data_IF_557440611951
#
_entry.id   IF_557440611951
#
_cell.length_a   1.000
_cell.length_b   1.000
_cell.length_c   1.000
_cell.angle_alpha   90.00
_cell.angle_beta   90.00
_cell.angle_gamma   90.00
#
_symmetry.space_group_name_H-M   'P 1'
#
loop_
_entity.id
_entity.type
_entity.pdbx_description
1 polymer ?
#
# COMPACT_ATOMS: atom_id res chain seq x y z
N UNK A 1 -13.96 -19.70 -33.44
CA UNK A 1 -12.53 -19.28 -33.16
C UNK A 1 -12.26 -19.82 -31.71
N UNK A 2 -12.84 -19.73 -30.88
CA UNK A 2 -12.43 -20.11 -29.63
C UNK A 2 -11.92 -21.82 -29.68
N UNK A 3 -12.51 -22.79 -29.89
CA UNK A 3 -12.75 -23.84 -29.97
C UNK A 3 -11.20 -24.43 -30.54
N UNK A 4 -10.95 -23.59 -32.25
CA UNK A 4 -9.94 -23.99 -33.16
C UNK A 4 -8.68 -23.54 -32.16
N UNK A 5 -8.70 -22.72 -31.13
CA UNK A 5 -7.56 -22.12 -30.51
C UNK A 5 -7.03 -22.96 -29.16
N UNK A 6 -8.26 -23.94 -28.57
CA UNK A 6 -8.17 -24.80 -27.73
C UNK A 6 -7.73 -26.00 -28.50
N UNK A 7 -8.42 -26.58 -29.29
CA UNK A 7 -7.60 -27.96 -29.88
C UNK A 7 -6.18 -26.99 -30.79
N UNK A 8 -5.88 -26.21 -30.93
CA UNK A 8 -4.29 -26.04 -31.24
C UNK A 8 -3.48 -25.92 -29.73
N UNK A 9 -4.00 -24.84 -28.67
CA UNK A 9 -3.58 -25.43 -27.47
C UNK A 9 -3.41 -26.85 -27.40
N UNK A 10 -4.01 -28.16 -27.03
CA UNK A 10 -4.20 -29.26 -26.75
C UNK A 10 -2.68 -30.06 -27.80
N UNK A 11 -3.20 -29.87 -28.72
CA UNK A 11 -1.73 -30.38 -30.01
C UNK A 11 -0.16 -29.44 -29.16
N UNK A 12 -0.01 -28.81 -29.16
CA UNK A 12 1.16 -27.77 -28.34
C UNK A 12 1.58 -28.68 -26.88
N UNK A 13 0.63 -28.28 -25.89
CA UNK A 13 0.50 -29.55 -24.98
C UNK A 13 1.23 -31.12 -25.45
N UNK A 14 0.45 -31.63 -26.11
CA UNK A 14 1.16 -33.36 -26.85
C UNK A 14 2.23 -33.28 -27.47
N UNK A 15 2.75 -32.15 -28.30
CA UNK A 15 4.21 -31.99 -28.56
C UNK A 15 5.06 -31.73 -27.33
N UNK A 16 4.65 -31.21 -26.01
CA UNK A 16 5.44 -30.55 -25.44
C UNK A 16 5.47 -31.96 -24.56
N UNK A 17 4.65 -32.73 -24.05
CA UNK A 17 4.78 -34.11 -23.37
C UNK A 17 5.87 -35.24 -24.22
N UNK A 18 5.92 -35.05 -25.51
CA UNK A 18 6.66 -35.77 -26.87
C UNK A 18 8.14 -35.29 -26.04
N UNK A 19 8.37 -34.37 -26.10
CA UNK A 19 9.79 -33.77 -25.92
C UNK A 19 10.13 -34.01 -24.32
N UNK A 20 9.11 -34.10 -23.47
CA UNK A 20 9.35 -35.00 -22.95
C UNK A 20 9.89 -36.16 -22.05
N UNK A 21 9.65 -36.81 -23.01
CA UNK A 21 9.42 -38.18 -22.94
C UNK A 21 11.18 -39.09 -23.01
N UNK A 22 11.85 -39.45 -22.38
CA UNK A 22 12.58 -40.40 -22.65
C UNK A 22 12.83 -41.33 -23.43
N UNK A 23 13.75 -41.68 -24.16
CA UNK A 23 14.21 -42.90 -24.57
C UNK A 23 15.42 -43.84 -24.79
N UNK A 24 16.12 -44.95 -25.11
CA UNK A 24 17.37 -45.86 -25.11
C UNK A 24 18.20 -44.43 -25.45
N UNK A 25 17.97 -43.66 -26.94
CA UNK A 25 18.83 -42.60 -27.43
C UNK A 25 19.09 -41.50 -26.74
N UNK A 26 17.93 -41.11 -25.97
CA UNK A 26 17.49 -39.84 -25.07
C UNK A 26 17.09 -39.76 -23.53
N UNK A 27 18.64 -39.48 -22.74
CA UNK A 27 18.75 -40.07 -21.26
C UNK A 27 18.19 -38.79 -20.48
N UNK A 28 17.64 -37.49 -21.18
CA UNK A 28 17.31 -35.76 -20.55
C UNK A 28 16.22 -35.58 -21.38
N UNK A 29 15.60 -35.55 -20.52
CA UNK A 29 14.46 -34.45 -21.38
C UNK A 29 14.46 -33.42 -22.41
N UNK A 30 14.07 -32.81 -23.62
CA UNK A 30 13.92 -31.56 -23.75
C UNK A 30 13.19 -30.33 -23.46
N UNK A 31 13.60 -30.28 -22.15
CA UNK A 31 12.84 -29.09 -20.94
C UNK A 31 12.53 -27.87 -22.11
N UNK A 32 13.85 -27.21 -23.03
CA UNK A 32 14.00 -26.14 -23.74
C UNK A 32 12.87 -25.88 -24.95
N UNK A 33 12.69 -27.17 -25.52
CA UNK A 33 11.29 -27.60 -26.70
C UNK A 33 10.60 -27.84 -25.96
N UNK A 34 10.05 -28.45 -24.93
CA UNK A 34 9.07 -28.39 -23.88
C UNK A 34 8.50 -27.12 -23.61
N UNK A 35 9.26 -26.43 -22.83
CA UNK A 35 8.75 -24.85 -22.33
C UNK A 35 8.26 -24.28 -23.53
N UNK A 36 9.06 -24.41 -25.01
CA UNK A 36 8.61 -23.35 -26.14
C UNK A 36 7.04 -23.83 -26.69
N UNK A 37 6.59 -24.94 -26.86
CA UNK A 37 5.18 -25.51 -26.96
C UNK A 37 4.30 -25.23 -25.88
N UNK A 38 4.71 -25.44 -24.59
CA UNK A 38 3.93 -24.91 -23.28
C UNK A 38 3.84 -23.67 -23.67
N UNK A 39 4.50 -23.28 -24.19
CA UNK A 39 4.18 -21.44 -23.88
C UNK A 39 3.38 -21.02 -25.23
N UNK A 40 3.23 -21.95 -26.24
CA UNK A 40 3.01 -21.22 -27.50
C UNK A 40 0.95 -21.78 -27.10
N UNK A 41 0.67 -22.97 -26.23
CA UNK A 41 -0.33 -23.62 -25.68
C UNK A 41 -1.15 -22.60 -24.73
N UNK A 42 -0.28 -22.26 -23.85
CA UNK A 42 -0.17 -20.94 -23.38
C UNK A 42 -1.34 -19.77 -23.74
N UNK A 43 -0.73 -19.14 -24.32
CA UNK A 43 -0.97 -18.20 -25.35
C UNK A 43 -2.32 -18.37 -26.29
N UNK A 44 -2.77 -19.44 -26.63
CA UNK A 44 -3.63 -19.93 -27.36
C UNK A 44 -5.16 -19.88 -26.51
N UNK A 45 -4.62 -21.04 -25.32
CA UNK A 45 -5.44 -20.92 -24.19
C UNK A 45 -5.94 -19.66 -23.53
N UNK A 46 -5.04 -18.55 -23.61
CA UNK A 46 -5.30 -17.30 -23.29
C UNK A 46 -6.44 -16.48 -24.57
N UNK A 47 -5.76 -16.56 -25.86
CA UNK A 47 -6.81 -15.94 -26.84
C UNK A 47 -8.11 -16.36 -27.03
N UNK A 48 -8.30 -17.59 -26.33
CA UNK A 48 -9.58 -18.63 -26.21
C UNK A 48 -10.27 -18.56 -25.36
N UNK A 49 -9.76 -17.35 -23.97
CA UNK A 49 -9.94 -16.76 -22.99
C UNK A 49 -10.66 -17.95 -21.87
N UNK A 50 -9.25 -19.36 -22.23
CA UNK A 50 -9.57 -20.27 -21.18
C UNK A 50 -8.07 -20.18 -19.95
N UNK A 51 -8.35 -19.00 -18.87
CA UNK A 51 -7.93 -18.37 -18.27
C UNK A 51 -6.89 -19.37 -17.34
N UNK A 52 -7.67 -20.33 -16.76
CA UNK A 52 -6.94 -21.49 -16.02
C UNK A 52 -6.20 -22.49 -16.81
N UNK A 53 -6.39 -22.75 -17.65
CA UNK A 53 -5.62 -23.74 -18.62
C UNK A 53 -4.59 -22.97 -18.78
N UNK A 54 -4.36 -21.65 -19.41
CA UNK A 54 -3.32 -21.04 -19.85
C UNK A 54 -2.60 -21.16 -18.57
N UNK A 55 -2.96 -20.69 -17.07
CA UNK A 55 -2.12 -20.31 -16.05
C UNK A 55 -1.44 -21.88 -15.89
N UNK A 56 -2.55 -23.08 -15.77
CA UNK A 56 -1.44 -23.98 -15.96
C UNK A 56 -0.52 -24.62 -17.14
N UNK A 57 -0.51 -24.00 -18.16
CA UNK A 57 0.68 -24.43 -19.09
C UNK A 57 1.99 -23.42 -18.91
N UNK A 58 1.38 -22.24 -18.44
CA UNK A 58 2.64 -21.04 -18.25
C UNK A 58 3.45 -21.75 -16.67
N UNK A 59 2.15 -22.13 -15.60
CA UNK A 59 3.28 -23.21 -15.12
C UNK A 59 4.12 -23.99 -15.52
N UNK A 60 3.55 -25.10 -16.49
CA UNK A 60 4.38 -26.09 -16.91
C UNK A 60 5.60 -25.82 -17.87
N UNK A 61 5.45 -24.62 -18.44
CA UNK A 61 6.24 -23.71 -19.17
C UNK A 61 7.55 -23.41 -18.07
N UNK A 62 7.25 -22.39 -16.95
CA UNK A 62 7.97 -22.50 -15.63
C UNK A 62 8.94 -23.25 -14.96
N UNK A 63 7.84 -24.19 -14.93
CA UNK A 63 8.81 -25.39 -14.55
C UNK A 63 10.11 -26.41 -15.37
N UNK A 64 9.64 -26.21 -16.75
CA UNK A 64 10.52 -26.91 -17.25
C UNK A 64 12.07 -26.08 -17.94
N UNK A 65 11.58 -24.24 -18.03
CA UNK A 65 12.70 -23.44 -17.99
C UNK A 65 13.53 -23.47 -16.54
N UNK A 66 13.05 -24.11 -15.54
CA UNK A 66 13.82 -24.50 -14.08
C UNK A 66 14.67 -25.44 -14.53
N UNK A 67 14.16 -26.77 -14.84
CA UNK A 67 14.80 -27.79 -15.45
C UNK A 67 15.57 -27.43 -16.08
N UNK A 68 15.28 -26.69 -16.99
CA UNK A 68 17.00 -26.46 -18.01
C UNK A 68 17.74 -25.15 -17.52
N UNK A 69 17.40 -24.54 -15.68
CA UNK A 69 18.37 -24.18 -15.49
C UNK A 69 18.41 -22.44 -16.25
N UNK A 70 17.22 -21.82 -16.85
CA UNK A 70 16.76 -20.59 -17.86
C UNK A 70 15.97 -19.81 -16.58
N UNK A 71 16.94 -19.63 -15.40
CA UNK A 71 15.96 -18.87 -14.39
C UNK A 71 14.71 -17.61 -15.24
N UNK A 72 15.48 -16.76 -16.02
CA UNK A 72 14.80 -15.74 -16.25
C UNK A 72 13.57 -16.05 -17.00
N UNK A 73 13.81 -17.07 -17.94
CA UNK A 73 12.36 -17.64 -18.30
C UNK A 73 11.27 -18.08 -17.83
N UNK A 74 11.96 -18.79 -16.70
CA UNK A 74 10.89 -19.53 -15.75
C UNK A 74 10.15 -18.14 -14.88
N UNK A 75 10.79 -17.28 -14.44
CA UNK A 75 10.48 -16.08 -13.78
C UNK A 75 9.07 -15.57 -14.53
N UNK A 76 9.57 -15.30 -15.97
CA UNK A 76 8.92 -14.60 -17.02
C UNK A 76 7.47 -15.26 -17.06
N UNK A 77 7.46 -16.79 -17.11
CA UNK A 77 6.45 -17.44 -16.98
C UNK A 77 5.40 -17.48 -15.75
N UNK A 78 6.42 -17.55 -14.83
CA UNK A 78 5.45 -17.53 -13.02
C UNK A 78 4.80 -16.06 -13.10
N UNK A 79 5.20 -14.84 -13.97
CA UNK A 79 4.99 -13.74 -14.31
C UNK A 79 3.65 -13.50 -14.95
N UNK A 80 3.22 -14.20 -16.21
CA UNK A 80 2.47 -14.65 -17.07
C UNK A 80 1.41 -15.54 -16.51
N UNK A 81 1.69 -16.71 -15.74
CA UNK A 81 0.62 -17.56 -14.55
C UNK A 81 0.01 -16.29 -13.78
N UNK A 82 0.39 -15.43 -13.38
CA UNK A 82 0.08 -14.62 -12.28
C UNK A 82 -0.86 -13.69 -12.88
N UNK A 83 -0.37 -13.32 -13.96
CA UNK A 83 -1.65 -12.19 -14.59
C UNK A 83 -2.86 -13.17 -15.13
N UNK A 84 -2.65 -14.40 -15.27
CA UNK A 84 -3.77 -15.19 -15.83
C UNK A 84 -4.81 -15.56 -14.47
N UNK A 85 -4.03 -15.80 -13.72
CA UNK A 85 -4.36 -15.34 -11.83
C UNK A 85 -5.43 -13.88 -11.51
N UNK A 86 -4.48 -13.31 -11.78
CA UNK A 86 -5.30 -11.27 -12.71
C UNK A 86 -6.54 -11.73 -13.17
N UNK A 87 -6.52 -12.35 -14.12
CA UNK A 87 -7.27 -12.10 -15.13
C UNK A 87 -9.20 -12.80 -14.41
N UNK A 88 -8.79 -13.73 -13.42
CA UNK A 88 -9.53 -14.34 -12.81
C UNK A 88 -10.19 -14.39 -11.38
N UNK A 89 -9.98 -12.90 -11.14
CA UNK A 89 -9.91 -12.24 -9.68
C UNK A 89 -9.11 -12.79 -8.53
N UNK A 90 -8.10 -14.06 -8.81
CA UNK A 90 -7.26 -14.47 -7.90
C UNK A 90 -6.35 -13.81 -7.11
N UNK A 91 -5.95 -12.85 -7.09
CA UNK A 91 -5.07 -11.86 -6.43
C UNK A 91 -3.97 -12.29 -5.24
N UNK A 92 -4.19 -13.03 -4.54
CA UNK A 92 -3.07 -13.62 -3.81
C UNK A 92 -2.71 -14.55 -4.00
N UNK A 93 -3.30 -15.57 -5.26
CA UNK A 93 -2.32 -16.76 -5.55
C UNK A 93 -1.42 -15.92 -6.78
N UNK A 94 -1.62 -15.26 -7.22
CA UNK A 94 -1.34 -14.26 -8.56
C UNK A 94 0.12 -13.78 -7.97
N UNK A 95 -0.09 -13.40 -6.69
CA UNK A 95 0.96 -12.68 -5.84
C UNK A 95 1.84 -13.31 -5.15
N UNK A 96 1.77 -14.82 -5.28
CA UNK A 96 2.88 -15.75 -4.70
C UNK A 96 3.49 -16.64 -6.04
N UNK A 97 2.75 -16.43 -7.05
CA UNK A 97 3.69 -16.63 -8.02
C UNK A 97 4.64 -15.30 -8.56
N UNK A 98 4.53 -13.71 -8.35
CA UNK A 98 5.22 -12.60 -8.73
C UNK A 98 6.31 -13.25 -7.83
N UNK A 99 5.94 -13.54 -6.71
CA UNK A 99 7.41 -13.43 -5.30
C UNK A 99 8.32 -14.34 -5.68
N UNK A 100 7.74 -15.80 -6.17
CA UNK A 100 8.50 -16.81 -6.85
C UNK A 100 9.61 -16.16 -7.97
N UNK A 101 8.69 -15.40 -9.07
CA UNK A 101 9.25 -14.87 -9.78
C UNK A 101 10.45 -14.13 -9.64
N UNK A 102 9.98 -13.10 -8.47
CA UNK A 102 11.39 -11.77 -8.06
C UNK A 102 12.49 -12.84 -7.56
N UNK A 103 12.19 -14.01 -6.78
CA UNK A 103 12.92 -14.51 -6.08
C UNK A 103 14.36 -15.22 -7.22
N UNK A 104 13.66 -15.72 -8.66
CA UNK A 104 14.46 -16.17 -9.64
C UNK A 104 15.07 -15.02 -10.29
N UNK A 105 14.35 -13.82 -10.36
CA UNK A 105 14.78 -12.89 -10.74
C UNK A 105 16.54 -11.89 -9.84
N UNK A 106 16.69 -12.71 -8.70
CA UNK A 106 17.67 -12.00 -8.21
C UNK A 106 18.31 -12.91 -8.04
N UNK A 107 18.35 -14.78 -8.08
CA UNK A 107 19.18 -15.81 -8.52
C UNK A 107 19.54 -15.63 -9.69
N UNK A 108 18.92 -14.70 -10.94
CA UNK A 108 20.02 -14.88 -12.37
C UNK A 108 20.12 -13.16 -12.54
N UNK A 109 20.77 -12.54 -11.00
CA UNK A 109 21.65 -11.22 -11.60
C UNK A 109 20.62 -10.13 -12.32
N UNK A 110 19.24 -9.83 -11.86
CA UNK A 110 18.39 -8.97 -12.97
C UNK A 110 17.29 -8.56 -11.65
N UNK A 111 18.04 -7.91 -10.02
CA UNK A 111 17.74 -7.38 -9.18
C UNK A 111 16.49 -6.30 -9.82
N UNK A 112 16.99 -5.44 -10.81
CA UNK A 112 15.96 -4.47 -11.05
C UNK A 112 14.69 -5.07 -11.61
N UNK A 113 14.64 -6.00 -12.06
CA UNK A 113 13.44 -6.76 -12.66
C UNK A 113 12.77 -7.28 -11.52
N UNK A 114 13.08 -7.73 -10.77
CA UNK A 114 12.75 -8.47 -9.33
C UNK A 114 12.14 -7.48 -8.39
N UNK A 115 12.39 -6.30 -8.17
CA UNK A 115 12.31 -5.02 -7.50
C UNK A 115 11.03 -4.71 -8.49
N UNK A 116 10.73 -4.51 -9.90
CA UNK A 116 9.78 -4.04 -10.79
C UNK A 116 8.47 -4.97 -10.25
N UNK A 117 9.07 -6.26 -10.12
CA UNK A 117 7.66 -6.78 -10.03
C UNK A 117 7.25 -7.02 -8.63
N UNK A 118 7.64 -7.28 -7.94
CA UNK A 118 7.44 -6.72 -6.42
C UNK A 118 6.31 -5.74 -5.90
N UNK A 119 6.95 -4.30 -6.42
CA UNK A 119 6.25 -3.08 -6.74
C UNK A 119 5.26 -3.66 -7.32
N UNK A 120 4.76 -3.92 -8.57
CA UNK A 120 3.50 -4.70 -9.47
C UNK A 120 2.79 -5.08 -8.65
N UNK A 121 3.03 -6.13 -7.90
CA UNK A 121 2.53 -6.88 -6.71
C UNK A 121 2.06 -6.33 -5.72
N UNK A 122 2.54 -5.17 -5.09
CA UNK A 122 2.57 -4.51 -3.85
C UNK A 122 0.90 -3.83 -4.80
N UNK A 123 1.09 -2.62 -5.60
CA UNK A 123 -0.13 -2.22 -5.82
C UNK A 123 -1.20 -2.61 -6.25
N UNK A 124 -1.31 -4.61 -6.64
CA UNK A 124 -2.18 -4.93 -7.58
C UNK A 124 -3.11 -5.59 -5.85
N UNK A 125 -2.42 -5.82 -4.80
CA UNK A 125 -3.25 -6.36 -3.62
C UNK A 125 -3.30 -4.89 -2.54
N UNK A 126 -3.08 -4.02 -2.61
CA UNK A 126 -3.42 -2.96 -1.75
C UNK A 126 -4.70 -2.72 -1.69
N UNK A 127 -5.74 -2.75 -1.42
CA UNK A 127 -7.30 -3.05 -1.82
C UNK A 127 -7.80 -4.49 -1.64
N UNK A 128 -7.11 -5.18 -1.28
CA UNK A 128 -7.54 -6.70 -0.91
C UNK A 128 -6.64 -7.17 0.21
N UNK A 129 -5.19 -6.75 0.55
CA UNK A 129 -4.52 -7.54 1.59
C UNK A 129 -3.04 -6.13 2.03
N UNK A 130 -3.80 -5.24 2.64
CA UNK A 130 -3.04 -4.30 2.96
C UNK A 130 -1.42 -4.58 3.54
N UNK A 131 -1.69 -5.57 4.69
CA UNK A 131 -0.15 -5.97 5.35
C UNK A 131 0.48 -6.83 4.14
N UNK A 132 0.04 -7.46 3.07
CA UNK A 132 0.97 -8.69 2.32
C UNK A 132 1.82 -6.90 1.38
N UNK A 133 0.76 -6.07 1.03
CA UNK A 133 1.33 -4.75 -0.04
C UNK A 133 2.12 -4.24 0.98
N UNK A 134 2.76 -3.86 2.16
CA UNK A 134 3.68 -3.36 2.73
C UNK A 134 4.89 -4.01 2.45
N UNK A 135 4.01 -5.39 3.05
CA UNK A 135 5.53 -6.61 3.09
C UNK A 135 6.28 -6.69 1.62
N UNK A 136 5.41 -6.64 0.37
CA UNK A 136 6.07 -6.47 -1.02
C UNK A 136 6.91 -5.28 -1.44
N UNK A 137 6.35 -4.16 -0.42
CA UNK A 137 7.19 -3.04 -1.00
C UNK A 137 8.15 -2.86 -0.45
N UNK A 138 8.37 -3.22 0.91
CA UNK A 138 9.04 -3.13 1.72
C UNK A 138 10.36 -4.47 1.11
N UNK A 139 9.96 -5.41 0.75
CA UNK A 139 10.74 -6.13 0.20
C UNK A 139 11.33 -5.72 -1.29
N UNK A 140 10.67 -5.08 -2.29
CA UNK A 140 11.87 -4.36 -3.54
C UNK A 140 12.44 -3.04 -2.82
N UNK A 141 11.84 -2.17 -1.83
CA UNK A 141 13.24 -1.07 -0.79
C UNK A 141 14.14 -2.01 -0.86
N UNK A 142 14.37 -3.29 -0.09
CA UNK A 142 15.33 -3.41 0.00
C UNK A 142 16.34 -4.36 -0.90
N UNK A 143 15.08 -4.63 -2.25
CA UNK A 143 16.72 -4.93 -3.17
C UNK A 143 16.99 -3.48 -3.71
N UNK A 144 16.08 -2.67 -4.06
CA UNK A 144 16.59 -1.24 -4.41
C UNK A 144 18.29 -0.59 -3.16
N UNK A 145 17.81 -1.20 -2.31
CA UNK A 145 18.66 -0.40 -0.98
C UNK A 145 20.12 -1.34 -1.47
N UNK A 146 20.08 -2.79 -1.51
CA UNK A 146 21.39 -3.91 -1.15
C UNK A 146 22.29 -3.31 -2.64
N UNK A 147 21.21 -2.32 -3.51
CA UNK A 147 21.76 -2.44 -5.35
C UNK A 147 22.58 -0.88 -4.94
N UNK A 148 22.49 -0.27 -3.85
CA UNK A 148 22.97 1.11 -3.46
C UNK A 148 21.99 2.44 -4.37
N UNK A 149 20.90 1.91 -4.19
CA UNK A 149 19.98 2.96 -5.17
C UNK A 149 18.87 3.76 -4.71
N UNK A 150 19.54 4.45 -3.49
CA UNK A 150 18.72 4.65 -2.36
C UNK A 150 17.46 5.76 -2.88
N UNK A 151 17.59 6.67 -3.39
CA UNK A 151 16.21 7.50 -4.32
C UNK A 151 15.08 6.46 -4.23
N UNK A 152 15.08 4.99 -5.11
CA UNK A 152 14.18 4.10 -5.18
C UNK A 152 13.74 3.67 -4.01
N UNK A 153 14.69 3.25 -3.38
CA UNK A 153 14.20 2.33 -2.05
C UNK A 153 13.55 3.26 -1.22
N UNK A 154 13.81 4.38 -0.87
CA UNK A 154 13.09 5.39 -0.05
C UNK A 154 11.97 5.61 -1.14
N UNK A 155 11.91 5.74 -2.25
CA UNK A 155 10.40 5.84 -2.76
C UNK A 155 9.46 4.57 -2.15
N UNK A 156 9.52 3.39 -2.50
CA UNK A 156 8.77 2.25 -2.26
C UNK A 156 8.49 1.99 -0.40
N UNK A 157 9.38 2.57 0.11
CA UNK A 157 9.55 2.75 1.62
C UNK A 157 8.16 3.94 2.15
N UNK A 158 8.21 4.90 1.32
CA UNK A 158 7.12 5.95 1.61
C UNK A 158 5.89 5.25 1.08
N UNK A 159 5.74 4.20 -0.25
CA UNK A 159 4.63 3.40 -0.10
C UNK A 159 3.99 2.87 1.24
N UNK A 160 5.26 2.01 1.24
CA UNK A 160 5.11 1.32 2.89
C UNK A 160 4.27 2.01 4.14
N UNK A 161 4.69 2.91 4.48
CA UNK A 161 4.53 4.07 5.49
C UNK A 161 3.14 4.63 5.64
N UNK A 162 3.03 4.97 4.68
CA UNK A 162 1.41 5.12 4.03
C UNK A 162 0.21 4.40 4.38
N UNK A 163 0.66 2.70 3.31
CA UNK A 163 -0.07 2.05 3.57
C UNK A 163 -0.24 1.52 5.38
N UNK A 164 1.01 1.46 6.09
CA UNK A 164 1.01 1.01 7.55
C UNK A 164 -0.32 2.48 8.31
N UNK A 165 0.47 3.39 7.81
CA UNK A 165 -0.47 4.53 8.78
C UNK A 165 -2.22 4.22 8.21
N UNK A 166 -2.48 3.91 6.69
CA UNK A 166 -3.54 3.18 6.31
C UNK A 166 -4.51 2.10 7.22
N UNK A 167 -3.52 1.34 7.51
CA UNK A 167 -3.97 -0.12 8.14
C UNK A 167 -3.89 0.24 9.89
N UNK A 168 -3.09 2.04 10.13
CA UNK A 168 -3.36 1.92 11.50
C UNK A 168 -2.39 1.53 12.44
N UNK A 169 -1.44 0.89 12.06
CA UNK A 169 0.16 -0.05 12.26
C UNK A 169 0.99 1.19 12.36
N UNK A 170 0.49 2.16 13.63
CA UNK A 170 1.25 3.06 14.29
C UNK A 170 2.43 3.22 14.45
N UNK A 171 3.19 1.93 14.86
CA UNK A 171 4.47 1.31 15.73
C UNK A 171 5.77 1.43 13.92
N UNK A 172 5.20 0.71 13.23
CA UNK A 172 5.45 0.06 12.39
C UNK A 172 5.55 1.41 11.13
N UNK A 173 4.73 2.30 11.03
CA UNK A 173 4.82 3.62 10.19
C UNK A 173 6.01 4.44 10.80
N UNK A 174 5.88 4.38 12.37
CA UNK A 174 6.81 5.58 12.97
C UNK A 174 8.53 4.92 12.58
N UNK A 175 8.37 3.93 12.55
CA UNK A 175 9.96 3.20 12.34
C UNK A 175 10.21 3.13 10.71
N UNK A 176 8.80 3.11 10.14
CA UNK A 176 9.22 3.29 8.61
C UNK A 176 9.61 4.71 8.14
N UNK A 177 9.25 5.44 8.99
CA UNK A 177 9.45 6.78 8.70
C UNK A 177 10.51 7.37 8.77
N UNK A 178 10.70 6.78 10.23
CA UNK A 178 12.54 7.22 10.28
C UNK A 178 13.29 6.46 9.99
N UNK A 179 13.31 5.33 8.72
CA UNK A 179 14.39 4.76 8.29
C UNK A 179 13.95 5.78 6.68
N UNK A 180 12.96 5.97 6.22
CA UNK A 180 12.96 7.52 4.98
C UNK A 180 13.59 8.40 5.45
N UNK A 181 13.72 9.00 6.40
CA UNK A 181 14.42 10.51 6.97
C UNK A 181 15.76 10.27 7.17
N UNK A 182 16.21 9.31 7.03
CA UNK A 182 17.57 8.94 7.62
C UNK A 182 18.04 8.25 6.35
N UNK A 183 17.62 7.90 4.97
CA UNK A 183 17.83 8.08 3.71
C UNK A 183 17.62 8.92 2.81
N UNK A 184 16.79 10.44 2.99
CA UNK A 184 16.52 11.63 2.83
C UNK A 184 17.56 12.60 3.39
N UNK A 185 17.67 12.29 4.54
CA UNK A 185 19.37 12.71 5.48
C UNK A 185 20.35 12.51 4.44
N UNK A 186 20.52 11.24 3.87
CA UNK A 186 21.99 10.13 3.75
C UNK A 186 22.17 10.92 2.02
N UNK A 187 21.04 11.38 1.32
CA UNK A 187 21.22 11.85 -0.24
C UNK A 187 20.81 13.51 0.33
N UNK A 188 20.83 14.40 0.96
CA UNK A 188 20.91 15.58 1.18
C UNK A 188 19.58 16.39 0.89
N UNK A 189 18.79 15.41 0.97
CA UNK A 189 17.10 15.96 0.22
C UNK A 189 16.31 16.50 1.80
N UNK A 190 16.98 17.77 2.10
CA UNK A 190 16.75 18.49 3.51
C UNK A 190 15.07 18.37 3.46
N UNK A 191 14.37 19.18 2.35
CA UNK A 191 13.20 19.62 2.14
C UNK A 191 12.25 18.31 2.40
N UNK A 192 12.73 16.81 2.18
CA UNK A 192 11.83 16.08 2.26
C UNK A 192 11.84 15.68 3.95
N UNK A 193 12.93 16.01 4.66
CA UNK A 193 13.23 15.23 5.94
C UNK A 193 12.18 15.84 7.11
N UNK A 194 11.61 17.42 6.45
CA UNK A 194 10.68 18.08 6.74
C UNK A 194 9.18 17.92 7.13
N UNK A 195 9.03 17.54 5.73
CA UNK A 195 7.89 16.71 5.59
C UNK A 195 7.92 15.16 6.57
N UNK A 196 8.79 14.77 6.22
CA UNK A 196 8.85 13.26 6.73
C UNK A 196 8.52 13.39 8.50
N UNK A 197 9.46 14.72 8.97
CA UNK A 197 9.29 14.93 10.43
C UNK A 197 7.69 14.85 10.59
N UNK A 198 6.73 15.95 9.77
CA UNK A 198 5.56 16.12 9.79
C UNK A 198 4.98 14.85 10.11
N UNK A 199 4.82 14.00 9.47
CA UNK A 199 4.35 12.46 9.52
C UNK A 199 4.70 11.64 10.56
N UNK A 200 5.98 12.18 11.22
CA UNK A 200 6.47 11.27 12.43
C UNK A 200 5.39 11.67 13.82
N UNK A 201 5.60 13.22 13.73
CA UNK A 201 5.06 13.78 14.32
C UNK A 201 2.94 13.33 14.66
N UNK A 202 2.90 13.43 13.31
CA UNK A 202 1.44 13.33 13.57
C UNK A 202 1.35 11.37 13.84
N UNK A 203 1.86 10.68 13.37
CA UNK A 203 1.93 9.57 14.03
C UNK A 203 2.09 9.35 15.48
N UNK A 204 3.00 9.79 16.04
CA UNK A 204 3.20 9.99 17.61
C UNK A 204 2.38 10.46 18.12
N UNK A 205 1.47 11.44 18.03
CA UNK A 205 0.44 12.31 18.54
C UNK A 205 -0.60 11.25 18.76
N UNK A 206 -1.05 10.88 17.41
CA UNK A 206 -2.42 9.53 17.46
C UNK A 206 -1.83 8.38 18.38
N UNK A 207 -1.07 8.49 18.68
CA UNK A 207 -0.19 7.01 19.96
C UNK A 207 -0.30 7.64 21.05
N UNK A 208 -0.62 8.78 21.21
CA UNK A 208 -0.97 9.80 22.51
C UNK A 208 0.86 9.77 23.06
N UNK A 209 1.94 9.40 22.47
CA UNK A 209 3.13 9.77 22.83
C UNK A 209 3.79 11.33 22.25
N UNK A 210 3.53 12.05 23.29
CA UNK A 210 3.78 13.55 23.24
C UNK A 210 5.60 13.96 23.22
N UNK A 211 5.45 12.70 24.09
CA UNK A 211 7.57 12.52 24.29
C UNK A 211 7.78 12.80 23.32
N UNK A 212 7.63 11.56 22.30
CA UNK A 212 8.16 10.58 20.81
C UNK A 212 8.14 11.66 20.13
N UNK A 213 6.82 12.26 19.76
CA UNK A 213 6.24 13.31 18.92
C UNK A 213 7.16 14.68 19.38
N UNK A 214 7.90 15.31 20.16
CA UNK A 214 8.48 16.40 20.77
C UNK A 214 9.69 16.09 20.56
N UNK A 215 10.40 14.35 20.71
CA UNK A 215 11.99 14.27 20.33
C UNK A 215 12.15 14.54 18.53
N UNK A 216 10.93 14.01 17.69
CA UNK A 216 10.99 13.70 16.34
C UNK A 216 11.54 15.12 16.06
N UNK A 217 10.79 15.85 16.74
CA UNK A 217 10.78 17.71 16.15
C UNK A 217 12.57 17.98 16.66
N UNK A 218 13.10 18.12 17.84
CA UNK A 218 14.03 18.10 18.39
C UNK A 218 15.39 17.70 17.50
N UNK A 219 15.43 16.62 16.75
CA UNK A 219 16.37 15.88 16.40
C UNK A 219 16.69 16.66 15.32
N UNK A 220 15.20 16.79 14.67
CA UNK A 220 15.68 17.90 13.43
C UNK A 220 16.09 19.18 13.00
N UNK A 221 16.12 19.82 13.86
CA UNK A 221 17.05 21.09 14.52
C UNK A 221 18.63 20.98 13.75
N UNK A 222 18.98 19.34 13.95
CA UNK A 222 20.61 19.06 13.38
C UNK A 222 20.48 19.25 12.05
N UNK A 223 18.88 19.08 11.26
CA UNK A 223 19.15 19.09 9.61
C UNK A 223 19.27 20.09 9.17
N UNK A 224 20.39 21.23 8.11
CA UNK A 224 20.51 21.92 7.51
C UNK A 224 19.22 22.70 6.99
N UNK A 225 18.53 23.98 7.60
CA UNK A 225 17.62 24.93 7.02
C UNK A 225 16.45 24.45 7.82
N UNK A 226 16.52 23.52 8.87
CA UNK A 226 14.81 23.26 9.27
C UNK A 226 14.20 24.38 10.30
N UNK A 227 15.46 25.23 11.22
CA UNK A 227 14.94 25.83 12.18
C UNK A 227 13.64 27.08 11.46
N UNK A 228 14.38 27.81 10.15
CA UNK A 228 13.91 28.76 9.26
C UNK A 228 12.79 28.39 8.56
N UNK A 229 12.61 27.06 8.84
CA UNK A 229 11.23 26.42 7.76
C UNK A 229 9.55 27.12 8.69
N UNK A 230 8.97 26.99 7.50
CA UNK A 230 7.59 27.04 7.50
C UNK A 230 6.81 26.20 8.28
N UNK A 231 7.73 24.49 7.93
CA UNK A 231 7.69 23.39 8.70
C UNK A 231 8.02 23.37 10.25
N UNK A 232 8.86 24.15 10.34
CA UNK A 232 9.51 24.06 11.86
C UNK A 232 8.36 24.80 12.76
N UNK A 233 7.70 25.98 12.13
CA UNK A 233 7.40 26.97 12.97
C UNK A 233 5.52 26.16 12.86
N UNK A 234 5.59 25.61 12.01
CA UNK A 234 3.81 24.48 12.31
C UNK A 234 4.18 23.35 13.05
N UNK A 235 5.06 22.88 13.34
CA UNK A 235 5.53 21.65 14.05
C UNK A 235 5.10 22.34 15.35
N UNK A 236 5.61 23.52 15.74
CA UNK A 236 5.66 24.13 16.83
C UNK A 236 4.66 24.76 17.87
N UNK A 237 3.83 24.97 16.43
CA UNK A 237 2.54 25.74 17.30
C UNK A 237 1.73 24.18 17.65
N UNK A 238 1.69 23.13 16.42
CA UNK A 238 1.17 22.12 16.60
C UNK A 238 1.56 21.34 17.80
N UNK A 239 2.23 20.86 18.45
CA UNK A 239 3.09 20.63 19.97
C UNK A 239 2.59 21.32 20.85
N UNK A 240 2.46 22.74 20.69
CA UNK A 240 2.20 23.71 21.60
C UNK A 240 0.57 23.74 21.88
N UNK A 241 -0.76 23.60 20.72
CA UNK A 241 -1.88 23.28 20.60
C UNK A 241 -1.97 22.06 21.67
N UNK A 242 -1.23 21.27 20.98
CA UNK A 242 -1.59 19.61 21.52
C UNK A 242 -0.94 19.77 23.18
N UNK A 243 -0.27 20.22 23.84
CA UNK A 243 0.51 20.23 25.13
C UNK A 243 -1.31 21.25 26.20
N UNK A 244 -1.47 22.56 25.07
CA UNK A 244 -1.96 23.20 26.02
C UNK A 244 -3.89 22.38 25.78
N UNK A 245 -3.86 21.62 25.26
CA UNK A 245 -5.18 20.97 24.95
C UNK A 245 -6.29 21.92 24.35
N UNK A 246 -5.48 22.88 23.13
CA UNK A 246 -6.41 23.20 22.22
C UNK A 246 -6.72 23.00 21.14
N UNK A 247 -7.69 22.67 20.50
CA UNK A 247 -7.81 21.66 19.77
C UNK A 247 -8.46 22.61 18.44
N UNK A 248 -9.03 23.51 18.77
CA UNK A 248 -8.63 25.14 17.15
C UNK A 248 -7.55 25.35 17.10
N UNK A 249 -6.56 25.48 17.48
CA UNK A 249 -5.30 25.54 17.25
C UNK A 249 -5.18 24.17 16.54
N UNK A 250 -4.83 23.30 16.84
CA UNK A 250 -4.78 22.05 16.14
C UNK A 250 -5.15 21.52 14.74
N UNK A 251 -6.04 22.09 15.18
CA UNK A 251 -7.20 22.29 13.91
C UNK A 251 -7.14 22.88 12.69
N UNK A 252 -6.51 24.35 13.47
CA UNK A 252 -6.16 25.26 12.14
C UNK A 252 -4.60 24.95 11.85
N UNK A 253 -3.95 24.36 12.45
CA UNK A 253 -2.61 23.99 11.89
C UNK A 253 -2.65 22.40 10.87
N UNK A 254 -3.26 21.75 11.28
CA UNK A 254 -3.93 20.35 10.50
C UNK A 254 -4.20 20.76 9.43
N UNK A 255 -5.52 21.88 9.61
CA UNK A 255 -6.08 22.48 8.07
C UNK A 255 -4.90 23.75 7.28
N UNK A 256 -3.83 23.67 7.74
CA UNK A 256 -3.22 24.67 6.97
C UNK A 256 -2.70 23.95 4.98
N UNK A 257 -1.93 24.47 4.22
CA UNK A 257 -1.90 23.96 2.70
C UNK A 257 -0.56 23.45 2.98
N UNK A 258 0.22 23.18 4.09
CA UNK A 258 1.46 22.91 4.55
C UNK A 258 0.92 20.99 5.07
N UNK A 259 -0.16 20.95 5.77
CA UNK A 259 -0.67 19.39 6.32
C UNK A 259 -1.30 19.03 5.05
N UNK A 260 -2.30 19.73 4.55
CA UNK A 260 -3.27 19.24 3.25
C UNK A 260 -2.63 19.13 2.15
N UNK A 261 -1.92 19.33 1.56
CA UNK A 261 -1.38 19.04 0.63
C UNK A 261 0.08 17.50 0.62
N UNK A 262 0.00 17.33 2.06
CA UNK A 262 0.86 15.76 2.38
C UNK A 262 0.13 14.54 1.79
N UNK A 263 0.77 13.81 1.65
CA UNK A 263 -0.07 12.61 1.25
C UNK A 263 -0.94 12.26 2.21
N UNK A 264 -2.09 11.66 0.94
CA UNK A 264 -3.71 11.94 1.34
C UNK A 264 -3.85 11.19 3.14
N UNK A 265 -2.45 9.61 3.13
CA UNK A 265 -3.05 9.10 4.24
C UNK A 265 -2.43 9.85 5.82
N UNK A 266 -1.58 10.65 5.07
CA UNK A 266 -1.24 11.81 6.79
C UNK A 266 -2.02 13.05 6.42
N UNK A 267 -2.31 13.29 5.41
CA UNK A 267 -3.24 14.75 5.54
C UNK A 267 -4.57 14.41 6.19
N UNK A 268 -5.18 13.02 6.11
CA UNK A 268 -6.63 11.76 6.67
C UNK A 268 -6.20 12.12 8.30
N UNK A 269 -4.80 11.96 8.78
CA UNK A 269 -4.19 11.37 9.95
C UNK A 269 -4.17 12.95 10.53
N UNK A 270 -3.52 14.05 9.95
CA UNK A 270 -3.65 15.25 10.62
C UNK A 270 -5.01 15.63 10.87
N UNK A 271 -6.15 15.61 10.02
CA UNK A 271 -7.83 16.28 10.00
C UNK A 271 -8.28 15.44 11.17
N UNK A 272 -7.62 13.96 11.73
CA UNK A 272 -8.49 13.30 12.24
C UNK A 272 -7.71 13.58 13.87
N UNK A 273 -6.93 14.45 14.44
CA UNK A 273 -6.17 14.08 15.22
C UNK A 273 -7.25 15.04 16.15
N UNK A 274 -6.98 14.44 17.31
CA UNK A 274 -8.20 15.47 18.47
C UNK A 274 -6.64 15.20 19.96
N UNK A 275 -7.01 16.93 20.39
CA UNK A 275 -6.35 16.46 21.45
C UNK A 275 -6.61 15.89 22.82
N UNK A 276 -5.71 15.13 23.78
CA UNK A 276 -6.00 14.61 24.97
C UNK A 276 -6.95 15.34 26.07
N UNK A 277 -7.92 14.60 26.10
CA UNK A 277 -9.33 15.22 26.82
C UNK A 277 -10.04 16.11 26.19
N UNK A 278 -10.16 15.79 24.95
CA UNK A 278 -10.79 16.83 23.59
C UNK A 278 -12.32 15.75 23.39
N UNK A 279 -12.26 14.85 24.49
CA UNK A 279 -13.97 14.37 24.59
C UNK A 279 -14.90 14.95 24.86
N UNK A 280 -16.12 15.53 23.70
CA UNK A 280 -17.28 16.07 23.85
C UNK A 280 -18.00 16.04 25.08
N UNK A 281 -17.68 17.12 25.56
CA UNK A 281 -18.30 17.92 26.31
C UNK A 281 -20.15 18.06 26.18
N UNK A 282 -20.62 16.52 26.67
CA UNK A 282 -21.98 16.60 26.71
C UNK A 282 -22.41 17.62 27.29
N UNK A 283 -23.09 19.04 26.67
CA UNK A 283 -23.77 20.32 27.60
C UNK A 283 -24.81 19.80 28.53
N UNK A 284 -24.01 19.57 29.45
CA UNK A 284 -25.42 19.38 30.45
C UNK A 284 -26.44 21.01 30.50
N UNK A 285 -27.96 20.33 30.17
CA UNK A 285 -29.00 21.82 30.04
C UNK A 285 -28.67 22.66 31.35
N UNK A 286 -28.33 24.22 31.69
CA UNK A 286 -28.16 24.66 32.25
C UNK A 286 -29.20 24.40 32.84
N UNK A 287 -29.60 24.21 34.25
CA UNK A 287 -31.03 24.72 35.03
C UNK A 287 -31.22 25.88 35.24
N UNK A 288 -32.59 27.02 34.54
CA UNK A 288 -32.60 27.70 35.47
C UNK A 288 -32.94 28.04 36.51
N UNK A 289 -32.24 29.29 36.79
CA UNK A 289 -33.03 29.47 38.62
C UNK A 289 -33.90 31.09 38.28
N UNK A 290 -35.02 30.55 39.75
CA UNK A 290 -35.85 31.69 39.87
C UNK A 290 -35.84 32.90 39.04
N UNK A 291 -37.01 32.93 38.43
CA UNK A 291 -37.51 35.06 38.77
C UNK A 291 -39.04 35.23 38.50
N UNK A 292 -39.40 35.32 39.69
CA UNK A 292 -40.43 36.01 40.05
C UNK A 292 -41.51 36.49 39.19
N UNK A 293 -42.14 37.34 38.15
CA UNK A 293 -43.38 37.82 37.98
C UNK A 293 -44.74 37.78 37.25
N UNK A 294 -45.69 37.91 37.86
CA UNK A 294 -46.97 37.62 37.82
C UNK A 294 -47.67 38.32 36.36
N UNK A 295 -48.47 37.77 35.93
CA UNK A 295 -50.13 38.60 35.28
C UNK A 295 -50.28 37.62 34.23
N UNK A 296 -51.02 37.01 34.02
CA UNK A 296 -52.63 37.71 33.24
C UNK A 296 -52.45 36.77 31.67
N UNK A 297 -53.15 35.86 31.35
CA UNK A 297 -54.70 35.51 30.55
C UNK A 297 -54.13 35.15 28.49
N UNK A 298 -55.01 34.29 28.92
CA UNK A 298 -55.64 33.79 27.43
C UNK A 298 -54.80 32.69 26.45
N UNK A 299 -55.13 31.46 25.72
CA UNK A 299 -56.07 30.81 25.80
C UNK A 299 -55.86 29.96 24.35
N UNK A 300 -56.38 29.01 24.20
CA UNK A 300 -56.62 27.94 23.31
C UNK A 300 -55.56 27.51 22.02
N UNK A 301 -55.41 26.76 21.22
CA UNK A 301 -56.05 25.62 20.94
C UNK A 301 -55.13 24.81 20.21
N UNK A 302 -54.13 23.39 20.27
CA UNK A 302 -54.35 22.38 19.71
C UNK A 302 -53.94 22.50 18.13
N UNK A 303 -53.01 22.17 17.57
CA UNK A 303 -53.23 20.74 16.81
C UNK A 303 -51.78 20.06 16.83
N UNK A 304 -51.44 18.97 17.00
CA UNK A 304 -51.07 17.62 16.08
C UNK A 304 -50.64 18.34 14.46
N UNK A 305 -49.27 17.76 13.46
CA UNK A 305 -49.43 17.17 12.70
C UNK A 305 -47.97 16.53 12.49
N UNK A 306 -48.27 14.94 11.72
CA UNK A 306 -47.45 14.05 11.64
C UNK A 306 -46.11 14.25 10.31
N UNK A 307 -45.07 14.37 10.57
CA UNK A 307 -43.99 14.13 9.43
C UNK A 307 -43.55 12.78 9.30
N UNK A 308 -44.32 11.74 8.85
CA UNK A 308 -44.00 10.43 7.95
C UNK A 308 -43.20 10.70 6.23
N UNK A 309 -42.02 10.75 6.27
CA UNK A 309 -41.67 10.35 4.95
C UNK A 309 -39.87 9.62 4.74
N UNK A 310 -39.84 8.46 4.83
CA UNK A 310 -38.93 7.90 4.27
C UNK A 310 -39.39 7.44 3.02
N UNK A 311 -38.13 7.68 2.13
CA UNK A 311 -37.76 7.18 0.59
C UNK A 311 -37.10 7.76 -0.17
N UNK A 312 -35.97 7.61 -1.22
CA UNK A 312 -35.04 6.40 -0.93
C UNK A 312 -34.13 6.41 -1.84
N UNK A 313 -33.26 5.09 -2.02
CA UNK A 313 -32.05 4.81 -2.74
C UNK A 313 -32.77 4.69 -4.46
N UNK A 314 -31.80 5.47 -5.59
CA UNK A 314 -31.58 5.23 -6.82
C UNK A 314 -29.75 5.16 -6.72
#
# INVERSE_FOLDING_TARGET
>A
MAAQKINEALEHIAKAEKYLKTSFLKWKPDYDSAASEYAKAAVAFKNAKQFDQAKEAYLKEAENHENNKALFHAAKAYEQAGMMLKEMHKLPEAVQLIEKASMMYLENGTPDTAAMALERAGKLIENVNLEKAVHLYQQSASVFENEERLRQAVELLGKASRLLVRARRLDEASASLQKEKNIYREIENYPTCYKKTIAQVLVHLHRNDFVAAEKCVRETYSIPGFSGSEDCIALEQLLEGYDQQDQDQVSDVCCSPLFKYMDNDYAKLGLSLVVPGGGTKKKSPASPQDGMGDSTAAGSQVEDDDDEYSRGLC
#
